data_IF_478226581815
#
_entry.id   IF_478226581815
#
_cell.length_a   1.000
_cell.length_b   1.000
_cell.length_c   1.000
_cell.angle_alpha   90.00
_cell.angle_beta   90.00
_cell.angle_gamma   90.00
#
_symmetry.space_group_name_H-M   'P 1'
#
loop_
_entity.id
_entity.type
_entity.pdbx_description
1 polymer ?
#
# COMPACT_ATOMS: atom_id res chain seq x y z
N UNK A 1 13.61 24.09 -8.23
CA UNK A 1 12.81 22.80 -8.21
C UNK A 1 12.73 21.70 -6.83
N UNK A 2 11.84 21.46 -6.05
CA UNK A 2 11.48 21.45 -4.98
C UNK A 2 11.97 20.65 -4.24
N UNK A 3 13.29 21.28 -3.13
CA UNK A 3 13.97 20.15 -2.21
C UNK A 3 13.21 19.62 -1.29
N UNK A 4 12.01 20.66 -0.96
CA UNK A 4 10.99 19.83 0.22
C UNK A 4 9.84 18.76 -0.41
N UNK A 5 9.70 18.42 -1.82
CA UNK A 5 9.17 17.07 -1.88
C UNK A 5 10.25 15.79 -1.85
N UNK A 6 11.50 16.08 -2.17
CA UNK A 6 12.36 15.03 -1.45
C UNK A 6 12.71 14.48 0.01
N UNK A 7 12.63 15.65 0.63
CA UNK A 7 12.88 15.09 1.93
C UNK A 7 11.64 14.66 2.61
N UNK A 8 10.49 15.19 2.45
CA UNK A 8 9.17 14.05 2.95
C UNK A 8 9.14 12.68 1.95
N UNK A 9 9.60 12.63 0.88
CA UNK A 9 9.92 11.29 -0.03
C UNK A 9 11.05 10.34 1.03
N UNK A 10 11.92 11.10 0.79
CA UNK A 10 12.90 9.97 1.65
C UNK A 10 12.53 9.79 3.32
N UNK A 11 12.10 11.08 4.15
CA UNK A 11 11.44 10.81 5.38
C UNK A 11 10.59 9.30 5.66
N UNK A 12 9.49 9.50 4.40
CA UNK A 12 8.15 8.79 4.53
C UNK A 12 8.76 7.19 3.76
N UNK A 13 9.68 6.79 2.71
CA UNK A 13 10.42 5.94 2.70
C UNK A 13 11.01 5.09 3.62
N UNK A 14 12.01 6.39 4.89
CA UNK A 14 12.13 5.60 5.91
C UNK A 14 11.93 5.32 6.79
N UNK A 15 10.49 5.64 6.79
CA UNK A 15 9.34 4.94 7.98
C UNK A 15 9.05 3.75 7.57
N UNK A 16 8.50 3.48 6.19
CA UNK A 16 8.09 2.18 5.43
C UNK A 16 9.43 1.15 5.82
N UNK A 17 10.05 1.60 6.23
CA UNK A 17 11.38 0.64 5.96
C UNK A 17 11.77 -0.09 7.65
N UNK A 18 11.32 0.45 8.83
CA UNK A 18 11.08 -0.21 9.96
C UNK A 18 10.53 -1.16 10.43
N UNK A 19 9.44 -1.21 10.47
CA UNK A 19 8.39 -2.29 10.94
C UNK A 19 7.26 -2.38 10.58
N UNK A 20 6.09 -3.57 10.54
CA UNK A 20 4.72 -3.54 10.30
C UNK A 20 3.83 -2.80 10.73
N UNK A 21 3.73 -2.32 11.83
CA UNK A 21 3.41 -1.01 12.84
C UNK A 21 3.30 0.26 12.18
N UNK A 22 4.56 0.78 11.72
CA UNK A 22 5.01 1.91 10.84
C UNK A 22 4.48 1.53 9.84
N UNK A 23 4.15 0.64 8.93
CA UNK A 23 4.08 0.61 7.25
C UNK A 23 2.60 0.66 7.50
N UNK A 24 1.96 0.44 8.39
CA UNK A 24 0.58 0.40 8.41
C UNK A 24 -0.03 1.73 8.63
N UNK A 25 0.60 2.19 9.94
CA UNK A 25 0.13 4.16 10.49
C UNK A 25 1.01 4.78 8.97
N UNK A 26 1.95 4.81 8.62
CA UNK A 26 1.88 5.15 7.39
C UNK A 26 1.24 5.46 6.18
N UNK A 27 0.67 3.97 5.85
CA UNK A 27 -0.54 3.65 4.33
C UNK A 27 -1.57 4.32 5.02
N UNK A 28 -2.53 4.28 6.19
CA UNK A 28 -3.33 5.33 6.79
C UNK A 28 -3.08 6.35 6.67
N UNK A 29 -2.09 7.71 6.61
CA UNK A 29 -1.52 8.80 6.45
C UNK A 29 -1.90 9.28 5.63
N UNK A 30 -1.22 8.20 4.29
CA UNK A 30 -1.43 8.96 2.57
C UNK A 30 -2.99 9.26 2.75
N UNK A 31 -3.80 7.76 2.86
CA UNK A 31 -5.12 7.62 2.59
C UNK A 31 -5.86 9.08 3.31
N UNK A 32 -5.84 9.64 3.92
CA UNK A 32 -6.28 10.31 5.60
C UNK A 32 -5.58 11.58 4.77
N UNK A 33 -4.48 11.84 4.09
CA UNK A 33 -4.05 13.31 3.74
C UNK A 33 -4.20 13.23 2.10
N UNK A 34 -4.92 12.07 1.55
CA UNK A 34 -4.97 12.03 -0.03
C UNK A 34 -3.37 12.16 -0.26
N UNK A 35 -2.35 11.65 0.07
CA UNK A 35 -1.37 11.83 -1.19
C UNK A 35 -0.77 10.79 -1.74
N UNK A 36 -0.99 11.07 -2.72
CA UNK A 36 -1.34 9.80 -3.83
C UNK A 36 -0.44 10.55 -4.86
N UNK A 37 0.47 11.36 -4.54
CA UNK A 37 1.78 11.75 -5.80
C UNK A 37 2.47 10.08 -6.36
N UNK A 38 2.66 10.11 -7.27
CA UNK A 38 2.95 8.41 -8.15
C UNK A 38 3.80 8.23 -7.89
N UNK A 39 5.32 8.95 -7.14
CA UNK A 39 6.28 8.33 -6.39
C UNK A 39 6.18 7.98 -5.38
N UNK A 40 5.02 7.74 -4.12
CA UNK A 40 4.73 7.50 -3.22
C UNK A 40 3.86 6.58 -3.60
N UNK A 41 2.82 6.08 -3.96
CA UNK A 41 2.15 5.16 -4.41
C UNK A 41 2.94 4.17 -5.27
N UNK A 42 4.18 4.37 -6.24
CA UNK A 42 4.81 3.71 -6.83
C UNK A 42 5.51 2.67 -5.40
N UNK A 43 5.92 3.29 -4.64
CA UNK A 43 6.81 2.75 -3.39
C UNK A 43 5.82 1.95 -2.64
N UNK A 44 4.93 2.06 -2.30
CA UNK A 44 3.79 1.56 -1.30
C UNK A 44 3.35 0.16 -2.60
N UNK A 45 3.33 0.17 -3.82
CA UNK A 45 3.06 -0.65 -4.38
C UNK A 45 4.20 -1.69 -4.59
N UNK A 46 5.32 -1.58 -4.76
CA UNK A 46 6.71 -1.95 -4.85
C UNK A 46 7.18 -3.04 -3.20
N UNK A 47 6.26 -2.47 -2.53
CA UNK A 47 6.51 -2.85 -1.25
C UNK A 47 5.46 -4.09 -0.64
N UNK A 48 3.75 -3.94 -1.30
CA UNK A 48 3.22 -4.23 -1.53
C UNK A 48 3.82 -5.83 -1.85
N UNK A 49 3.73 -5.43 -2.90
CA UNK A 49 4.71 -6.97 -3.93
C UNK A 49 5.27 -7.85 -3.45
N UNK A 50 6.50 -7.23 -2.62
CA UNK A 50 7.49 -7.81 -2.01
C UNK A 50 6.70 -8.20 -0.76
N UNK A 51 5.53 -8.05 -0.54
CA UNK A 51 5.38 -8.58 1.47
C UNK A 51 4.24 -9.25 1.07
N UNK A 52 3.07 -8.83 0.01
CA UNK A 52 1.65 -9.70 0.20
C UNK A 52 1.82 -11.46 -0.15
N UNK A 53 2.65 -11.98 -0.55
CA UNK A 53 2.82 -13.48 -0.24
C UNK A 53 3.65 -14.02 0.52
N UNK A 54 4.61 -13.34 1.66
CA UNK A 54 4.84 -13.96 2.63
C UNK A 54 3.94 -14.49 3.52
N UNK A 55 4.01 -15.91 4.00
CA UNK A 55 3.31 -16.42 4.78
C UNK A 55 3.94 -16.71 5.88
N UNK A 56 3.04 -15.97 7.43
CA UNK A 56 3.08 -16.67 8.14
C UNK A 56 2.02 -15.86 9.37
N UNK A 57 1.86 -15.62 10.52
CA UNK A 57 0.99 -15.54 11.51
C UNK A 57 1.33 -13.63 12.02
N UNK A 58 2.25 -13.48 11.43
CA UNK A 58 2.56 -12.08 11.87
C UNK A 58 1.33 -11.31 11.91
N UNK A 59 0.49 -11.32 12.79
CA UNK A 59 -1.03 -10.00 12.61
C UNK A 59 -0.52 -8.66 12.17
N UNK A 60 0.70 -7.97 12.00
CA UNK A 60 1.16 -6.88 12.00
C UNK A 60 0.95 -6.40 10.37
N UNK A 61 2.37 -7.91 10.17
CA UNK A 61 2.46 -7.70 8.72
C UNK A 61 1.24 -7.82 7.76
N UNK A 62 0.43 -8.81 8.17
CA UNK A 62 -1.03 -8.61 7.63
C UNK A 62 -1.97 -7.63 7.12
N UNK A 63 -1.70 -6.77 8.46
CA UNK A 63 -2.47 -5.58 8.67
C UNK A 63 -2.00 -4.55 7.79
N UNK A 64 -0.39 -4.02 7.58
CA UNK A 64 0.39 -3.37 7.24
C UNK A 64 0.05 -3.46 5.47
N UNK A 65 0.22 -4.81 5.39
CA UNK A 65 -0.41 -5.46 3.50
C UNK A 65 -1.86 -4.61 3.28
N UNK A 66 -2.95 -5.11 3.86
CA UNK A 66 -3.70 -5.04 4.05
C UNK A 66 -4.39 -3.24 3.73
N UNK A 67 -3.71 -2.27 4.48
CA UNK A 67 -3.83 -0.78 4.70
C UNK A 67 -2.91 -0.10 3.14
N UNK A 68 -2.24 -1.15 2.48
CA UNK A 68 -1.34 -0.66 1.25
C UNK A 68 -2.25 -1.29 0.54
N UNK A 69 -3.05 -2.11 0.19
CA UNK A 69 -3.96 -2.62 -1.12
C UNK A 69 -4.87 -1.49 -0.93
N UNK A 70 -5.54 -0.93 0.29
CA UNK A 70 -6.62 0.18 0.41
C UNK A 70 -5.97 1.43 -0.06
N UNK A 71 -4.48 1.64 -0.02
CA UNK A 71 -3.97 2.60 0.40
C UNK A 71 -4.06 3.37 -1.99
N UNK A 72 -3.67 1.95 -2.68
CA UNK A 72 -3.64 1.85 -3.69
C UNK A 72 -5.57 2.07 -4.41
N UNK A 73 -5.91 1.48 -4.05
CA UNK A 73 -7.41 1.40 -4.43
C UNK A 73 -8.00 2.68 -4.13
N UNK A 74 -7.74 3.44 -3.45
CA UNK A 74 -8.33 4.81 -3.19
C UNK A 74 -7.93 6.00 -3.96
N UNK A 75 -6.85 5.64 -4.54
CA UNK A 75 -6.19 6.30 -5.70
C UNK A 75 -6.98 6.41 -6.99
N UNK A 76 -7.71 5.56 -7.31
CA UNK A 76 -9.03 5.39 -8.80
C UNK A 76 -7.57 5.42 -9.65
N UNK A 77 -6.65 4.66 -9.27
CA UNK A 77 -5.38 4.94 -10.83
C UNK A 77 -5.20 3.63 -11.02
N UNK A 78 -5.71 2.74 -12.75
CA UNK A 78 -5.80 2.35 -13.35
C UNK A 78 -4.02 1.55 -13.54
N UNK A 79 -3.01 2.42 -13.02
CA UNK A 79 -2.13 1.91 -13.20
C UNK A 79 -1.92 0.36 -12.29
N UNK A 80 -2.32 1.15 -10.85
CA UNK A 80 -2.50 -0.24 -9.74
C UNK A 80 -3.24 -0.80 -9.70
N UNK A 81 -4.36 -1.21 -10.81
CA UNK A 81 -5.23 -2.41 -10.86
C UNK A 81 -4.43 -4.01 -11.01
N UNK A 82 -3.55 -4.23 -11.98
CA UNK A 82 -2.79 -5.19 -12.29
C UNK A 82 -2.95 -6.07 -10.71
N UNK A 83 -1.76 -4.82 -9.96
CA UNK A 83 -1.82 -4.99 -8.38
C UNK A 83 -2.75 -5.70 -8.08
N UNK A 84 -3.39 -5.18 -7.43
CA UNK A 84 -5.02 -5.42 -6.94
C UNK A 84 -5.61 -6.70 -7.51
N UNK A 85 -5.42 -7.28 -8.26
CA UNK A 85 -6.32 -7.82 -9.46
C UNK A 85 -4.94 -9.38 -8.88
N UNK A 86 -3.36 -8.85 -9.52
CA UNK A 86 -3.25 -10.31 -8.43
C UNK A 86 -2.64 -10.41 -6.81
N UNK A 87 -3.02 -9.68 -6.14
CA UNK A 87 -3.01 -10.21 -4.88
C UNK A 87 -4.41 -10.29 -4.31
N UNK A 88 -5.72 -9.98 -5.00
CA UNK A 88 -7.10 -10.99 -4.87
C UNK A 88 -6.94 -12.28 -5.43
N UNK A 89 -5.83 -12.72 -6.03
CA UNK A 89 -5.71 -13.97 -6.93
C UNK A 89 -4.97 -14.78 -6.00
N UNK A 90 -3.56 -14.20 -5.53
CA UNK A 90 -2.63 -15.23 -5.03
C UNK A 90 -2.37 -15.00 -3.16
N UNK A 91 -3.00 -13.64 -2.69
CA UNK A 91 -3.08 -13.19 -1.63
C UNK A 91 -3.36 -14.08 -0.58
N UNK A 92 -3.49 -13.60 0.57
CA UNK A 92 -3.83 -14.84 2.05
C UNK A 92 -5.78 -14.27 1.72
N UNK A 93 -6.29 -15.24 2.36
CA UNK A 93 -7.51 -14.85 2.73
C UNK A 93 -8.37 -13.22 2.75
N UNK A 94 -7.62 -12.90 4.30
CA UNK A 94 -7.52 -11.47 4.38
C UNK A 94 -7.21 -10.19 3.35
N UNK A 95 -5.80 -10.61 2.68
CA UNK A 95 -5.49 -9.71 1.62
C UNK A 95 -6.90 -10.01 0.04
N UNK A 96 -6.68 -10.80 -0.29
CA UNK A 96 -7.99 -11.24 -1.20
C UNK A 96 -9.42 -9.95 -0.92
N UNK A 97 -9.63 -10.06 0.54
CA UNK A 97 -10.88 -9.81 0.32
C UNK A 97 -10.39 -7.85 0.52
N UNK A 98 -9.84 -7.75 1.13
CA UNK A 98 -9.19 -5.93 0.78
C UNK A 98 -9.16 -5.73 -0.87
N UNK A 99 -8.43 -6.69 -1.66
CA UNK A 99 -8.33 -6.10 -2.80
C UNK A 99 -9.44 -6.28 -3.82
N UNK A 100 -10.69 -7.18 -3.55
CA UNK A 100 -11.84 -7.16 -4.36
C UNK A 100 -12.27 -5.94 -3.46
N UNK A 101 -12.66 -5.48 -2.72
CA UNK A 101 -13.22 -4.06 -1.97
C UNK A 101 -12.74 -3.01 -3.04
N UNK A 102 -11.29 -3.10 -3.45
CA UNK A 102 -10.46 -1.93 -3.15
C UNK A 102 -10.76 -1.84 -4.86
N UNK A 103 -10.72 -3.22 -5.96
CA UNK A 103 -10.93 -2.72 -6.87
C UNK A 103 -12.40 -2.70 -7.35
N UNK A 104 -13.78 -2.75 -6.54
CA UNK A 104 -15.14 -2.44 -6.34
C UNK A 104 -15.30 -1.37 -6.08
N UNK A 105 -14.33 -0.95 -5.83
CA UNK A 105 -14.60 1.13 -5.19
C UNK A 105 -13.54 1.89 -6.51
N UNK A 106 -13.09 1.01 -7.52
CA UNK A 106 -12.64 2.30 -8.45
C UNK A 106 -13.79 2.12 -9.99
N UNK A 107 -14.81 1.64 -9.87
CA UNK A 107 -15.86 1.60 -10.70
C UNK A 107 -17.02 2.16 -10.25
#
# INVERSE_FOLDING_TARGET
MNVMKYTFLALFVTVMFQNPLAQRDAAKRIIRAQMFSPEVMDVVEEYLLKGFKIRGNNRNHVDAMAWMVKALGATNDAKYRSTLEQIMAEGNRKLRGYAKKSLAQMY
#
